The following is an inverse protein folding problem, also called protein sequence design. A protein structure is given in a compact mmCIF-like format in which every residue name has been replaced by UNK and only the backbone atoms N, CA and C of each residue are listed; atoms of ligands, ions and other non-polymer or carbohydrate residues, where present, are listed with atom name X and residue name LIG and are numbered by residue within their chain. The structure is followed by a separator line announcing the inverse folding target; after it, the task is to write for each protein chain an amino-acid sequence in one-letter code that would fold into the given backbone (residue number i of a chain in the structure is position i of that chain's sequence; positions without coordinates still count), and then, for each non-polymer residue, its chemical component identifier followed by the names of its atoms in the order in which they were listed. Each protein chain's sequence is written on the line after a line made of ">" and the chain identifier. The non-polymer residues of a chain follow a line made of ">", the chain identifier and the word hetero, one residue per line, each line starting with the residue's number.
data_IF_600666239412
#
_entry.id   IF_600666239412
#
_cell.length_a   1.000
_cell.length_b   1.000
_cell.length_c   1.000
_cell.angle_alpha   90.00
_cell.angle_beta   90.00
_cell.angle_gamma   90.00
#
_symmetry.space_group_name_H-M   'P 1'
#
loop_
_entity.id
_entity.type
_entity.pdbx_description
1 polymer ?
#
# COMPACT_ATOMS: atom_id res chain seq x y z
N UNK A 1 -2.69 20.69 -0.64
CA UNK A 1 -1.69 20.64 0.25
C UNK A 1 -0.34 20.37 -0.24
N UNK A 2 0.83 20.60 0.15
CA UNK A 2 1.94 20.24 0.02
C UNK A 2 2.40 18.81 0.20
N UNK A 3 2.94 18.25 -1.06
CA UNK A 3 3.69 16.82 -1.06
C UNK A 3 3.95 16.30 0.46
N UNK A 4 5.26 16.99 1.44
CA UNK A 4 5.57 17.07 2.23
C UNK A 4 4.61 16.91 3.60
N UNK A 5 3.66 17.58 3.05
CA UNK A 5 2.68 17.84 4.37
C UNK A 5 1.41 16.57 4.54
N UNK A 6 1.47 15.96 3.14
CA UNK A 6 0.80 14.59 3.27
C UNK A 6 1.79 14.04 3.54
N UNK A 7 2.73 13.23 3.08
CA UNK A 7 3.57 12.70 3.80
C UNK A 7 3.59 12.25 5.14
N UNK A 8 3.63 13.54 5.59
CA UNK A 8 3.71 13.56 6.90
C UNK A 8 2.67 13.34 7.89
N UNK A 9 1.45 13.65 7.59
CA UNK A 9 0.20 13.78 7.89
C UNK A 9 -0.52 11.54 7.85
N UNK A 10 0.47 11.15 6.76
CA UNK A 10 -0.26 9.55 6.64
C UNK A 10 0.83 9.35 7.58
N UNK A 11 2.10 9.22 7.60
CA UNK A 11 3.09 8.71 8.49
C UNK A 11 2.66 8.72 10.15
N UNK A 12 2.14 10.22 10.60
CA UNK A 12 1.61 10.21 11.98
C UNK A 12 0.33 9.42 11.55
N UNK A 13 -0.79 9.27 11.39
CA UNK A 13 -1.66 8.57 10.96
C UNK A 13 -1.71 6.68 10.86
N UNK A 14 -0.33 6.31 10.39
CA UNK A 14 -0.27 5.27 10.15
C UNK A 14 1.09 4.52 11.67
N UNK A 15 1.76 5.76 12.20
CA UNK A 15 2.44 5.13 13.07
C UNK A 15 3.64 4.97 12.24
N UNK A 16 4.34 5.08 11.10
CA UNK A 16 5.31 4.54 10.09
C UNK A 16 6.55 4.55 10.52
N UNK A 17 6.88 5.66 11.14
CA UNK A 17 8.49 5.53 11.64
C UNK A 17 8.48 4.51 12.71
N UNK A 18 7.99 3.99 13.00
CA UNK A 18 7.57 2.85 14.57
C UNK A 18 7.77 1.48 13.72
N UNK A 19 7.88 0.90 12.21
CA UNK A 19 7.94 0.13 11.86
C UNK A 19 8.77 -0.23 10.87
N UNK A 20 10.10 -1.33 11.42
CA UNK A 20 10.99 -1.57 9.99
C UNK A 20 10.50 -1.96 8.99
N UNK A 21 10.89 -2.09 7.70
CA UNK A 21 10.14 -2.70 6.39
C UNK A 21 11.21 -2.93 5.73
N UNK A 22 10.97 -3.36 4.62
CA UNK A 22 11.38 -4.04 3.31
C UNK A 22 11.84 -3.01 2.16
N UNK A 23 11.12 -1.76 2.22
CA UNK A 23 11.24 -0.71 0.88
C UNK A 23 10.70 0.78 2.47
N UNK A 24 11.05 1.73 1.46
CA UNK A 24 11.23 3.30 2.51
C UNK A 24 9.58 3.45 2.23
N UNK A 25 8.36 3.93 3.49
CA UNK A 25 7.49 4.08 3.47
C UNK A 25 7.65 5.64 3.83
N UNK A 26 6.52 6.04 2.96
CA UNK A 26 6.20 7.25 2.32
C UNK A 26 6.60 7.90 1.49
N UNK A 27 7.05 9.11 0.91
CA UNK A 27 7.01 9.48 -0.51
C UNK A 27 8.13 9.40 -1.37
N UNK A 28 8.14 8.26 -2.44
CA UNK A 28 9.52 7.27 -2.72
C UNK A 28 9.99 8.07 -4.19
N UNK A 29 8.91 8.95 -4.82
CA UNK A 29 9.34 9.56 -6.03
C UNK A 29 8.64 11.20 -5.99
N UNK A 30 9.55 12.12 -5.66
CA UNK A 30 8.97 13.36 -5.74
C UNK A 30 8.71 13.81 -6.93
N UNK A 31 7.20 14.57 -7.12
CA UNK A 31 6.63 14.85 -7.67
C UNK A 31 6.54 16.68 -7.94
N UNK A 32 5.36 17.35 -8.37
CA UNK A 32 5.14 18.63 -7.76
C UNK A 32 4.49 19.03 -6.52
N UNK A 33 4.98 20.09 -6.08
CA UNK A 33 4.81 20.11 -4.55
C UNK A 33 2.92 20.81 -4.08
N UNK A 34 2.25 20.75 -4.81
CA UNK A 34 1.27 20.83 -4.72
C UNK A 34 0.12 19.87 -5.29
N UNK A 35 -0.32 18.88 -4.09
CA UNK A 35 -1.15 18.23 -4.19
C UNK A 35 -2.49 18.00 -4.00
N UNK A 36 -3.61 18.33 -5.20
CA UNK A 36 -5.11 18.52 -5.31
C UNK A 36 -5.63 17.23 -5.52
N UNK A 37 -5.18 16.44 -6.21
CA UNK A 37 -5.96 15.03 -7.03
C UNK A 37 -5.05 13.68 -6.53
N UNK A 38 -5.14 12.63 -5.95
CA UNK A 38 -4.72 11.55 -5.65
C UNK A 38 -5.67 10.34 -6.41
N UNK A 39 -4.83 9.27 -7.01
CA UNK A 39 -4.95 8.31 -7.52
C UNK A 39 -4.45 7.32 -6.20
N UNK A 40 -5.27 5.75 -5.99
CA UNK A 40 -4.60 5.09 -5.43
C UNK A 40 -4.78 3.88 -5.83
N UNK A 41 -4.29 2.64 -5.44
CA UNK A 41 -4.29 1.24 -5.83
C UNK A 41 -3.33 0.81 -5.02
N UNK A 42 -3.56 -0.68 -5.40
CA UNK A 42 -2.70 -1.58 -4.37
C UNK A 42 -1.10 -1.49 -4.86
N UNK A 43 -0.59 -1.24 -6.06
CA UNK A 43 0.73 -1.77 -6.48
C UNK A 43 0.90 -0.63 -7.50
N UNK A 44 2.18 0.01 -7.52
CA UNK A 44 2.64 0.82 -8.77
C UNK A 44 2.83 -0.07 -9.77
N UNK A 45 1.53 -0.39 -9.84
CA UNK A 45 1.52 -1.09 -11.83
C UNK A 45 1.68 -0.17 -13.04
N UNK A 46 2.18 0.01 -14.47
CA UNK A 46 2.25 0.42 -14.94
C UNK A 46 0.76 0.80 -15.79
N UNK A 47 0.32 0.20 -15.61
CA UNK A 47 -1.60 0.55 -15.73
C UNK A 47 -2.00 1.38 -14.52
N UNK A 48 -1.82 1.56 -13.52
CA UNK A 48 -2.02 2.26 -12.46
C UNK A 48 -1.46 3.63 -12.88
N UNK A 49 -0.46 3.84 -12.84
CA UNK A 49 0.26 5.03 -13.31
C UNK A 49 -0.36 5.60 -14.89
N UNK A 50 -0.59 4.56 -15.84
CA UNK A 50 -1.22 5.46 -17.02
C UNK A 50 -2.81 5.64 -16.74
N UNK A 51 -3.65 5.55 -15.55
CA UNK A 51 -4.53 6.17 -15.07
C UNK A 51 -4.80 7.12 -14.48
N UNK A 52 -3.39 7.08 -13.75
CA UNK A 52 -3.21 8.53 -12.83
C UNK A 52 -2.72 9.84 -13.82
N UNK A 53 -2.16 9.43 -15.27
CA UNK A 53 -1.96 10.27 -16.33
C UNK A 53 -2.83 10.79 -16.62
N UNK A 54 -3.97 10.02 -17.05
CA UNK A 54 -5.53 9.81 -17.92
C UNK A 54 -5.78 10.75 -17.09
N UNK A 55 -6.25 10.06 -15.32
CA UNK A 55 -7.23 10.84 -14.50
C UNK A 55 -6.45 12.39 -14.14
N UNK A 56 -5.44 12.62 -14.58
CA UNK A 56 -4.39 14.41 -14.59
C UNK A 56 -4.22 14.27 -13.02
N UNK A 57 -3.43 13.19 -12.61
CA UNK A 57 -3.38 13.09 -10.86
C UNK A 57 -2.06 13.90 -10.53
N UNK A 58 -1.95 14.25 -9.32
CA UNK A 58 -1.04 14.85 -8.76
C UNK A 58 0.18 13.91 -7.91
N UNK A 59 -0.45 12.78 -7.44
CA UNK A 59 -0.35 12.17 -6.68
C UNK A 59 -0.57 10.20 -6.93
N UNK A 60 0.26 9.29 -6.43
CA UNK A 60 -0.45 8.18 -6.45
C UNK A 60 0.39 7.67 -5.14
N UNK A 61 -0.85 6.93 -4.29
CA UNK A 61 -0.67 6.47 -2.70
C UNK A 61 -0.78 4.91 -3.28
N UNK A 62 -0.03 3.82 -3.14
CA UNK A 62 0.14 2.52 -2.99
C UNK A 62 0.36 1.64 -1.77
N UNK A 63 0.03 0.77 -1.41
CA UNK A 63 0.44 -0.73 -1.11
C UNK A 63 1.87 -0.83 -1.21
N UNK A 64 2.14 -1.20 -2.32
CA UNK A 64 3.28 -1.70 -3.03
C UNK A 64 4.26 -1.03 -3.53
N UNK A 65 5.25 0.22 -3.36
CA UNK A 65 5.84 1.17 -3.84
C UNK A 65 6.84 0.33 -4.71
N UNK A 66 8.02 1.48 -4.36
CA UNK A 66 9.41 0.38 -5.44
C UNK A 66 10.63 0.56 -4.22
N UNK A 67 11.59 0.34 -4.68
CA UNK A 67 13.05 0.57 -3.85
C UNK A 67 13.13 -0.80 -2.67
N UNK A 68 12.66 -1.81 -3.16
CA UNK A 68 13.02 -2.94 -2.08
C UNK A 68 13.91 -3.75 -1.87
N UNK A 69 14.37 -3.69 -0.73
CA UNK A 69 15.99 -4.24 -0.02
C UNK A 69 16.01 -5.34 -1.13
N UNK A 70 17.66 -4.95 -1.28
CA UNK A 70 17.91 -6.47 -2.58
C UNK A 70 17.76 -6.03 -3.41
N UNK A 71 16.61 -5.14 -3.97
CA UNK A 71 16.84 -4.77 -5.57
C UNK A 71 18.09 -4.02 -6.10
N UNK A 72 18.23 -4.22 -7.94
CA UNK A 72 18.67 -3.95 -8.36
C UNK A 72 18.67 -2.19 -8.38
N UNK A 73 19.29 -1.66 -8.15
CA UNK A 73 19.57 -0.06 -8.01
C UNK A 73 19.16 0.66 -9.79
N UNK A 74 19.71 -0.12 -10.61
CA UNK A 74 19.75 -0.02 -12.07
C UNK A 74 18.30 0.63 -12.53
N UNK A 75 18.50 1.36 -13.50
CA UNK A 75 16.66 2.28 -13.99
C UNK A 75 16.85 1.70 -15.74
N UNK A 76 15.95 0.17 -15.79
CA UNK A 76 16.03 -0.51 -17.39
C UNK A 76 14.49 -1.44 -17.26
N UNK A 77 14.12 -1.38 -18.39
CA UNK A 77 13.08 -2.21 -18.54
C UNK A 77 11.95 -1.54 -17.56
N UNK A 78 11.08 -2.03 -16.73
CA UNK A 78 9.88 -1.59 -16.42
C UNK A 78 10.03 -1.07 -15.45
N UNK A 79 11.27 -0.67 -14.98
CA UNK A 79 11.22 0.45 -13.86
C UNK A 79 11.81 1.78 -14.62
N UNK A 80 12.34 2.06 -15.90
CA UNK A 80 12.57 2.61 -16.43
C UNK A 80 11.13 3.15 -17.04
N UNK A 81 10.37 2.17 -17.28
CA UNK A 81 8.91 3.12 -17.77
C UNK A 81 8.04 3.81 -16.81
N UNK A 82 8.01 3.15 -15.55
CA UNK A 82 7.29 3.28 -14.67
C UNK A 82 7.88 4.59 -14.11
N UNK A 83 8.99 5.02 -13.44
CA UNK A 83 9.88 6.49 -13.35
C UNK A 83 9.84 7.41 -14.45
N UNK A 84 9.89 7.06 -15.70
CA UNK A 84 9.27 8.01 -16.88
C UNK A 84 8.01 8.20 -16.91
N UNK A 85 7.03 7.56 -15.94
CA UNK A 85 5.70 8.26 -16.65
C UNK A 85 5.73 9.04 -15.23
N UNK A 86 5.95 8.33 -14.23
CA UNK A 86 5.77 9.36 -12.95
C UNK A 86 6.61 10.79 -12.79
N UNK A 87 8.04 10.65 -13.40
CA UNK A 87 8.65 11.97 -13.57
C UNK A 87 8.46 13.08 -14.45
N UNK A 88 8.37 12.50 -15.84
CA UNK A 88 7.74 12.91 -16.68
C UNK A 88 6.45 13.99 -16.52
N UNK A 89 5.12 13.62 -15.86
CA UNK A 89 4.19 14.13 -15.68
C UNK A 89 3.98 15.45 -14.17
N UNK A 90 5.51 15.04 -13.60
CA UNK A 90 5.53 15.74 -12.03
C UNK A 90 5.19 14.78 -11.05
N UNK A 91 4.19 13.46 -11.26
CA UNK A 91 3.48 12.68 -10.42
C UNK A 91 3.88 11.96 -9.14
N UNK A 92 3.46 12.60 -7.77
CA UNK A 92 4.45 12.08 -6.66
C UNK A 92 3.76 10.74 -6.33
N UNK A 93 4.95 9.62 -6.06
CA UNK A 93 4.29 8.38 -5.79
C UNK A 93 4.48 8.00 -4.06
N UNK A 94 3.89 7.81 -3.62
CA UNK A 94 3.76 7.01 -1.92
C UNK A 94 3.51 5.59 -1.91
N UNK A 95 4.37 5.31 -0.92
CA UNK A 95 4.22 3.56 -0.85
C UNK A 95 3.78 3.56 0.88
N UNK A 96 3.02 3.01 1.33
CA UNK A 96 2.99 2.51 2.61
C UNK A 96 2.68 1.05 2.80
N UNK A 97 3.85 0.21 3.02
CA UNK A 97 3.65 -1.32 3.32
C UNK A 97 3.20 -1.40 4.54
N UNK A 98 4.18 -2.05 5.00
CA UNK A 98 3.55 -2.78 6.64
C UNK A 98 2.91 -1.86 7.67
N UNK A 99 3.02 -0.42 7.50
CA UNK A 99 2.50 0.45 8.61
C UNK A 99 0.74 0.11 7.82
N UNK A 100 0.91 0.34 6.78
CA UNK A 100 -1.08 -0.40 5.78
C UNK A 100 -1.31 -1.45 6.12
N UNK A 101 -0.64 -2.46 6.32
CA UNK A 101 -0.87 -3.91 7.18
C UNK A 101 -2.02 -4.20 8.13
N UNK A 102 -0.85 -3.02 9.38
CA UNK A 102 -0.81 -3.42 10.54
C UNK A 102 -2.30 -2.08 11.37
N UNK A 103 -2.22 -1.30 10.78
CA UNK A 103 -3.19 -0.37 11.24
C UNK A 103 -4.34 -0.69 11.62
N UNK A 104 -5.29 -0.71 12.94
CA UNK A 104 -5.76 -1.41 13.50
C UNK A 104 -7.37 -0.82 12.90
N UNK A 105 -7.31 0.23 12.08
CA UNK A 105 -8.61 1.08 11.51
C UNK A 105 -8.73 0.86 10.22
N UNK A 106 -7.62 1.45 9.52
CA UNK A 106 -7.58 1.21 7.78
C UNK A 106 -6.42 0.03 7.27
N UNK A 107 -6.24 -0.54 8.49
CA UNK A 107 -4.81 -1.60 7.48
C UNK A 107 -5.67 -2.16 6.97
N UNK A 108 -4.87 -3.35 6.19
CA UNK A 108 -5.56 -4.29 5.40
C UNK A 108 -6.04 -5.31 6.23
N UNK A 109 -5.06 -6.07 7.49
CA UNK A 109 -5.85 -7.04 8.03
C UNK A 109 -6.83 -6.74 9.05
N UNK A 110 -7.37 -5.25 9.33
CA UNK A 110 -8.34 -5.07 9.80
C UNK A 110 -9.34 -4.81 9.07
N UNK A 111 -9.54 -4.29 7.70
CA UNK A 111 -10.39 -4.02 6.99
C UNK A 111 -10.71 -5.80 6.46
N UNK A 112 -9.90 -7.06 6.04
CA UNK A 112 -10.23 -8.15 5.79
C UNK A 112 -11.31 -8.93 6.88
N UNK A 113 -10.86 -8.42 8.28
CA UNK A 113 -11.62 -9.11 9.22
C UNK A 113 -12.59 -8.53 9.31
N UNK A 114 -12.78 -7.24 9.17
CA UNK A 114 -14.57 -6.74 8.96
C UNK A 114 -15.06 -6.83 7.78
N UNK A 115 -14.54 -7.35 6.77
CA UNK A 115 -15.39 -7.38 5.42
C UNK A 115 -15.60 -9.23 5.46
N UNK A 116 -15.02 -9.62 6.44
CA UNK A 116 -15.03 -11.54 6.47
C UNK A 116 -16.42 -11.57 7.83
N UNK A 117 -16.57 -10.60 8.84
CA UNK A 117 -17.33 -10.67 9.51
C UNK A 117 -16.89 -11.06 11.10
N UNK A 118 -15.23 -11.38 10.92
CA UNK A 118 -14.48 -11.70 11.93
C UNK A 118 -14.17 -10.93 12.90
N UNK A 119 -14.62 -10.97 14.18
CA UNK A 119 -14.53 -9.77 15.26
C UNK A 119 -13.01 -10.11 15.86
N UNK A 120 -11.91 -9.14 15.41
CA UNK A 120 -10.57 -9.11 16.24
C UNK A 120 -10.79 -9.68 17.80
N UNK A 121 -10.43 -10.52 18.24
CA UNK A 121 -9.58 -10.50 19.43
C UNK A 121 -8.64 -10.19 19.98
N UNK A 122 -7.37 -10.57 19.00
CA UNK A 122 -6.08 -9.82 19.67
C UNK A 122 -5.30 -10.16 18.50
N UNK A 123 -4.01 -10.36 18.72
CA UNK A 123 -2.60 -11.08 17.75
C UNK A 123 -1.96 -11.66 18.14
N UNK A 124 -1.74 -12.89 17.75
CA UNK A 124 -0.45 -13.73 17.59
C UNK A 124 0.83 -13.50 17.06
N UNK A 125 0.86 -12.95 16.40
CA UNK A 125 2.50 -11.57 15.31
C UNK A 125 2.07 -10.95 15.23
N UNK A 126 3.31 -9.77 15.10
CA UNK A 126 2.79 -8.63 14.22
C UNK A 126 2.49 -8.76 12.71
N UNK A 127 1.38 -8.50 12.45
CA UNK A 127 0.17 -8.58 11.32
C UNK A 127 -0.08 -10.03 10.97
N UNK A 128 -0.65 -10.72 11.82
CA UNK A 128 -1.16 -12.05 12.16
C UNK A 128 -1.95 -11.66 13.55
N UNK A 129 -3.30 -11.04 12.96
CA UNK A 129 -3.81 -11.01 14.13
C UNK A 129 -5.12 -12.42 14.26
N UNK A 130 -5.29 -12.42 15.66
CA UNK A 130 -6.87 -13.21 15.18
C UNK A 130 -8.47 -13.07 15.88
N UNK A 131 -9.41 -13.49 15.34
CA UNK A 131 -10.66 -13.69 16.24
C UNK A 131 -11.64 -14.66 15.77
N UNK A 132 -12.86 -14.09 16.01
CA UNK A 132 -14.16 -15.80 15.77
C UNK A 132 -14.59 -14.68 14.95
N UNK A 133 -15.60 -15.51 14.06
CA UNK A 133 -16.73 -15.06 13.39
C UNK A 133 -17.87 -16.47 13.44
N UNK A 134 -18.93 -16.10 13.92
CA UNK A 134 -20.04 -16.98 13.70
C UNK A 134 -20.30 -16.89 12.63
N UNK A 135 -20.25 -17.01 11.44
CA UNK A 135 -19.80 -17.56 9.56
C UNK A 135 -19.53 -18.78 9.99
N UNK A 136 -20.02 -20.11 9.69
CA UNK A 136 -19.48 -21.26 9.94
C UNK A 136 -18.50 -21.22 8.10
N UNK A 137 -17.46 -21.45 8.43
CA UNK A 137 -16.46 -21.90 7.43
C UNK A 137 -17.12 -22.96 6.56
N UNK A 138 -17.61 -22.73 5.57
CA UNK A 138 -18.36 -23.79 4.31
C UNK A 138 -17.25 -24.93 4.20
N UNK A 139 -16.19 -25.25 4.58
CA UNK A 139 -15.04 -26.14 3.88
C UNK A 139 -16.58 -27.20 3.35
N UNK A 140 -16.46 -27.26 2.19
CA UNK A 140 -16.68 -28.20 1.41
C UNK A 140 -15.59 -29.61 1.66
N UNK A 141 -15.49 -29.87 2.31
CA UNK A 141 -14.58 -31.09 3.21
C UNK A 141 -15.03 -31.98 1.81
N UNK A 142 -14.03 -32.06 0.86
CA UNK A 142 -13.95 -33.39 -0.07
C UNK A 142 -13.33 -34.29 1.02
N UNK A 143 -13.61 -34.94 1.85
CA UNK A 143 -12.69 -36.28 2.13
C UNK A 143 -11.90 -36.69 1.04
N UNK A 144 -10.94 -36.89 1.23
CA UNK A 144 -9.89 -37.19 0.12
C UNK A 144 -9.13 -38.40 1.77
N UNK A 145 -10.47 -39.22 2.02
CA UNK A 145 -9.98 -40.47 1.98
C UNK A 145 -11.12 -41.63 1.15
N UNK A 146 -11.10 -42.56 0.35
CA UNK A 146 -11.06 -43.35 -0.91
C UNK A 146 -9.51 -43.61 -1.48
#
# INVERSE_FOLDING_TARGET
>A
MKNTELEQLINEKLNSAAISDYAPNGLQVEGKETVQKIVTGVTASQALLDEAVRLGADAVIVHHGYFWKGESPVIRGMKRNRLKTLLANDINLYGWHLPLDAHPELGNNAQLAALLGISVMGEIEPLVPWGETDHACAGTGTSLLD
#
